data_IF_850873265054
#
_entry.id   IF_850873265054
#
_cell.length_a   1.000
_cell.length_b   1.000
_cell.length_c   1.000
_cell.angle_alpha   90.00
_cell.angle_beta   90.00
_cell.angle_gamma   90.00
#
_symmetry.space_group_name_H-M   'P 1'
#
loop_
_entity.id
_entity.type
_entity.pdbx_description
1 polymer ?
#
# COMPACT_ATOMS: atom_id res chain seq x y z
N UNK A 1 -7.57 -7.81 -17.38
CA UNK A 1 -6.71 -7.33 -16.40
C UNK A 1 -5.25 -6.86 -17.02
N UNK A 2 -4.53 -5.82 -16.65
CA UNK A 2 -3.08 -5.88 -17.45
C UNK A 2 -2.19 -6.90 -16.38
N UNK A 3 -1.43 -7.09 -16.38
CA UNK A 3 -0.51 -7.99 -15.93
C UNK A 3 1.02 -7.44 -16.01
N UNK A 4 1.51 -7.16 -15.12
CA UNK A 4 2.89 -6.77 -14.94
C UNK A 4 4.13 -7.40 -14.52
N UNK A 5 5.39 -7.74 -15.14
CA UNK A 5 6.19 -8.22 -14.74
C UNK A 5 6.94 -7.45 -13.40
N UNK A 6 7.75 -8.62 -12.69
CA UNK A 6 8.27 -7.85 -11.68
C UNK A 6 9.24 -6.85 -12.17
N UNK A 7 10.09 -6.89 -12.76
CA UNK A 7 10.66 -5.56 -13.33
C UNK A 7 10.21 -4.25 -13.61
N UNK A 8 8.72 -4.55 -14.41
CA UNK A 8 7.97 -3.41 -14.59
C UNK A 8 7.81 -2.41 -13.16
N UNK A 9 7.18 -3.57 -12.23
CA UNK A 9 6.64 -3.00 -11.02
C UNK A 9 7.69 -2.51 -10.33
N UNK A 10 9.00 -3.11 -10.29
CA UNK A 10 10.30 -2.66 -9.03
C UNK A 10 10.37 -0.79 -10.05
N UNK A 11 10.61 -1.07 -11.14
CA UNK A 11 10.45 -0.07 -12.29
C UNK A 11 9.85 1.52 -11.83
N UNK A 12 8.54 1.06 -11.62
CA UNK A 12 7.12 1.87 -11.12
C UNK A 12 7.29 2.29 -10.06
N UNK A 13 7.34 1.60 -9.22
CA UNK A 13 7.60 1.83 -7.45
C UNK A 13 8.97 2.60 -7.64
N UNK A 14 10.12 2.47 -8.31
CA UNK A 14 11.22 3.23 -7.68
C UNK A 14 10.45 5.00 -8.46
N UNK A 15 10.37 4.97 -9.64
CA UNK A 15 9.66 6.50 -10.30
C UNK A 15 8.77 7.06 -9.67
N UNK A 16 7.55 6.07 -8.92
CA UNK A 16 6.80 6.49 -8.12
C UNK A 16 7.17 7.47 -6.35
N UNK A 17 8.53 7.20 -6.22
CA UNK A 17 8.62 7.20 -4.82
C UNK A 17 9.42 8.29 -5.17
N UNK A 18 10.11 8.75 -6.42
CA UNK A 18 11.56 9.74 -6.38
C UNK A 18 12.61 9.50 -5.99
N UNK A 19 13.17 8.11 -5.67
CA UNK A 19 13.95 7.48 -4.67
C UNK A 19 15.45 7.77 -5.98
N UNK A 20 16.30 8.10 -5.08
CA UNK A 20 17.90 8.21 -5.91
C UNK A 20 18.61 6.89 -5.59
N UNK A 21 18.08 6.46 -4.57
CA UNK A 21 18.76 5.11 -4.47
C UNK A 21 17.77 3.60 -4.64
N UNK A 22 17.64 3.00 -5.55
CA UNK A 22 16.98 2.15 -6.21
C UNK A 22 17.47 0.69 -6.20
N UNK A 23 18.77 0.47 -5.38
CA UNK A 23 19.41 -0.68 -5.13
C UNK A 23 18.78 -1.10 -3.64
N UNK A 24 18.46 0.04 -2.47
CA UNK A 24 17.47 -0.39 -1.66
C UNK A 24 16.37 -0.40 -1.32
N UNK A 25 15.93 0.32 -2.35
CA UNK A 25 14.61 -0.16 -2.64
C UNK A 25 13.91 -1.36 -3.01
N UNK A 26 14.72 -2.12 -3.60
CA UNK A 26 14.51 -3.21 -4.78
C UNK A 26 14.74 -4.63 -3.57
N UNK A 27 15.72 -4.02 -2.59
CA UNK A 27 16.44 -4.74 -1.46
C UNK A 27 14.86 -5.40 -0.24
N UNK A 28 14.30 -4.04 -0.39
CA UNK A 28 13.17 -3.79 0.52
C UNK A 28 12.31 -4.50 0.17
N UNK A 29 11.61 -4.45 -1.58
CA UNK A 29 10.80 -4.95 -2.17
C UNK A 29 10.67 -6.52 -1.64
N UNK A 30 12.24 -6.79 -2.18
CA UNK A 30 12.60 -8.66 -2.50
C UNK A 30 12.07 -9.02 -0.77
N UNK A 31 12.07 -8.42 0.19
CA UNK A 31 12.40 -8.81 1.91
C UNK A 31 10.87 -8.98 2.36
N UNK A 32 10.02 -7.53 1.67
CA UNK A 32 8.98 -7.92 1.51
C UNK A 32 8.05 -9.53 1.21
N UNK A 33 8.26 -9.68 -0.14
CA UNK A 33 7.86 -10.55 -1.43
C UNK A 33 8.09 -12.43 -0.23
N UNK A 34 9.60 -12.20 0.27
CA UNK A 34 10.45 -13.13 0.96
C UNK A 34 9.66 -13.73 2.35
N UNK A 35 9.58 -12.73 2.74
CA UNK A 35 8.58 -12.70 4.16
C UNK A 35 6.74 -12.76 4.20
N UNK A 36 6.28 -12.94 3.14
CA UNK A 36 4.98 -13.30 2.97
C UNK A 36 5.22 -14.25 2.41
N UNK A 37 6.16 -14.92 1.33
CA UNK A 37 6.13 -16.53 1.05
C UNK A 37 6.56 -17.11 2.08
N UNK A 38 8.17 -16.44 3.44
CA UNK A 38 7.75 -17.78 4.45
C UNK A 38 6.84 -17.63 5.11
N UNK A 39 5.90 -16.74 5.39
CA UNK A 39 4.64 -16.87 6.62
C UNK A 39 3.23 -17.83 5.58
N UNK A 40 3.30 -18.73 6.88
CA UNK A 40 2.03 -19.85 6.40
C UNK A 40 1.01 -19.68 5.83
N UNK A 41 0.10 -19.92 4.57
CA UNK A 41 -0.93 -19.67 4.19
C UNK A 41 -2.05 -20.72 4.32
N UNK A 42 -3.09 -20.84 4.72
CA UNK A 42 -4.29 -21.45 5.46
C UNK A 42 -5.21 -20.42 4.61
N UNK A 43 -5.68 -21.74 3.04
CA UNK A 43 -6.90 -20.52 2.93
C UNK A 43 -8.62 -20.64 3.56
N UNK A 44 -8.23 -21.87 4.21
CA UNK A 44 -9.59 -22.11 5.27
C UNK A 44 -9.45 -21.69 6.91
N UNK A 45 -8.08 -20.93 7.17
CA UNK A 45 -8.17 -20.45 8.52
C UNK A 45 -9.10 -19.06 8.86
N UNK A 46 -9.83 -18.92 9.65
CA UNK A 46 -10.75 -18.21 10.24
C UNK A 46 -9.42 -17.02 10.55
N UNK A 47 -8.21 -16.80 10.73
CA UNK A 47 -7.32 -15.63 11.35
C UNK A 47 -7.06 -15.14 9.54
N UNK A 48 -7.46 -13.76 9.11
CA UNK A 48 -7.47 -13.29 7.94
C UNK A 48 -6.26 -12.92 7.53
N UNK A 49 -4.88 -12.96 8.22
CA UNK A 49 -4.05 -13.11 7.69
C UNK A 49 -2.91 -14.35 7.30
N UNK A 50 -3.56 -15.49 7.68
CA UNK A 50 -2.88 -16.66 7.43
C UNK A 50 -3.93 -17.51 5.56
N UNK A 51 -5.30 -16.36 5.74
CA UNK A 51 -6.11 -16.80 4.71
C UNK A 51 -5.49 -16.68 3.61
N UNK A 52 -4.26 -16.10 3.15
CA UNK A 52 -4.32 -15.15 2.42
C UNK A 52 -2.66 -14.57 1.79
N UNK A 53 -2.06 -14.70 0.75
CA UNK A 53 -0.88 -13.59 0.54
C UNK A 53 -1.26 -12.22 1.14
N UNK A 54 -0.43 -11.15 0.91
CA UNK A 54 -0.64 -9.53 0.82
C UNK A 54 -0.41 -9.30 -0.73
N UNK A 55 0.94 -9.87 -1.29
CA UNK A 55 1.32 -9.48 -2.52
C UNK A 55 0.97 -9.82 -3.87
N UNK A 56 0.48 -11.34 -3.75
CA UNK A 56 -0.18 -12.39 -4.83
C UNK A 56 -1.06 -12.99 -4.50
N UNK A 57 -1.54 -13.30 -5.97
CA UNK A 57 -3.59 -13.63 -5.86
C UNK A 57 -2.77 -15.32 -6.55
N UNK A 58 -2.92 -16.05 -5.16
CA UNK A 58 -3.01 -17.25 -6.05
C UNK A 58 -1.57 -18.13 -5.29
N UNK A 59 -1.36 -19.63 -5.87
CA UNK A 59 -0.41 -20.36 -5.21
C UNK A 59 0.97 -19.60 -5.63
N UNK A 60 1.52 -19.14 -4.80
CA UNK A 60 2.90 -18.36 -4.98
C UNK A 60 3.82 -19.42 -5.59
N UNK A 61 4.15 -19.02 -7.01
CA UNK A 61 4.85 -19.89 -7.69
C UNK A 61 5.95 -20.77 -7.76
N UNK A 62 6.26 -21.65 -7.33
CA UNK A 62 7.84 -22.03 -7.09
C UNK A 62 8.69 -21.74 -7.37
N UNK A 63 9.83 -21.95 -6.71
CA UNK A 63 10.81 -21.66 -7.65
C UNK A 63 11.24 -22.01 -9.13
N UNK A 64 10.85 -20.57 -9.85
CA UNK A 64 11.06 -20.99 -11.37
C UNK A 64 9.82 -20.05 -12.52
N UNK A 65 8.77 -19.75 -12.06
CA UNK A 65 7.96 -18.96 -12.43
C UNK A 65 8.02 -17.59 -12.77
N UNK A 66 7.67 -17.38 -13.93
CA UNK A 66 7.88 -15.34 -13.69
C UNK A 66 6.62 -15.17 -13.48
N UNK A 67 6.29 -14.53 -12.04
CA UNK A 67 5.18 -14.16 -11.78
C UNK A 67 5.26 -12.82 -12.15
N UNK A 68 3.47 -12.40 -12.11
CA UNK A 68 3.05 -11.67 -12.97
C UNK A 68 2.41 -11.21 -11.71
N UNK A 69 2.17 -9.38 -11.75
CA UNK A 69 1.42 -9.03 -10.94
C UNK A 69 0.28 -7.88 -11.30
N UNK A 70 -0.65 -8.11 -10.91
CA UNK A 70 -2.10 -7.03 -10.99
C UNK A 70 -1.42 -5.64 -10.32
N UNK A 71 -2.30 -4.81 -11.25
CA UNK A 71 -1.87 -3.51 -10.88
C UNK A 71 -2.51 -3.13 -9.07
N UNK A 72 -3.21 -3.90 -8.73
CA UNK A 72 -3.54 -3.72 -7.11
C UNK A 72 -2.51 -4.58 -6.37
N UNK A 73 -1.92 -5.37 -6.90
CA UNK A 73 -0.72 -6.29 -5.82
C UNK A 73 0.47 -5.13 -6.14
N UNK A 74 0.59 -4.39 -6.83
CA UNK A 74 1.64 -3.34 -7.55
C UNK A 74 1.50 -2.41 -6.40
N UNK A 75 0.23 -2.50 -6.12
CA UNK A 75 -0.29 -1.02 -5.26
C UNK A 75 0.02 -1.45 -3.66
N UNK A 76 -0.37 -3.04 -3.18
CA UNK A 76 -0.35 -3.33 -2.45
C UNK A 76 1.52 -3.15 -1.61
N UNK A 77 2.03 -3.73 -2.40
CA UNK A 77 3.84 -3.54 -2.85
C UNK A 77 4.09 -2.12 -2.47
N UNK A 78 3.91 -1.13 -3.07
CA UNK A 78 4.14 0.09 -2.75
C UNK A 78 3.70 0.65 -1.14
N UNK A 79 2.58 0.18 -0.96
CA UNK A 79 2.09 0.43 0.32
C UNK A 79 2.73 -0.06 1.33
N UNK A 80 3.22 -1.23 1.68
CA UNK A 80 4.20 -1.93 2.06
C UNK A 80 5.37 -1.28 2.37
N UNK A 81 5.93 -0.86 0.97
CA UNK A 81 7.46 0.33 1.42
C UNK A 81 6.80 1.94 2.23
N UNK A 82 5.94 1.90 1.62
CA UNK A 82 5.49 3.60 2.71
C UNK A 82 5.34 2.95 4.35
N UNK A 83 4.59 1.86 4.71
CA UNK A 83 4.73 1.19 5.91
C UNK A 83 6.27 1.55 6.48
N UNK A 84 7.23 0.04 5.97
CA UNK A 84 8.55 0.35 6.39
C UNK A 84 9.33 1.85 5.89
N UNK A 85 8.90 2.48 5.55
CA UNK A 85 9.77 3.98 5.57
C UNK A 85 9.09 4.44 6.65
N UNK A 86 8.19 4.04 6.93
CA UNK A 86 7.28 4.55 8.78
C UNK A 86 7.95 3.74 9.75
N UNK A 87 8.89 2.89 9.47
CA UNK A 87 9.46 1.98 10.42
C UNK A 87 8.53 1.24 11.15
N UNK A 88 7.98 1.01 10.65
CA UNK A 88 6.91 -0.55 10.75
C UNK A 88 7.63 -1.51 10.63
N UNK A 89 7.77 -2.79 11.64
CA UNK A 89 8.47 -4.20 11.54
C UNK A 89 7.47 -4.79 10.32
N UNK A 90 8.70 -5.44 9.52
CA UNK A 90 8.38 -6.06 8.03
C UNK A 90 7.25 -7.35 8.44
N UNK A 91 7.51 -7.91 9.44
CA UNK A 91 6.50 -9.27 9.37
C UNK A 91 5.36 -8.31 9.45
N UNK A 92 4.86 -7.19 10.98
CA UNK A 92 4.23 -6.74 11.14
C UNK A 92 3.25 -5.99 9.66
N UNK A 93 4.16 -5.53 9.04
CA UNK A 93 3.49 -4.90 7.43
C UNK A 93 3.11 -5.99 6.95
N UNK A 94 3.33 -6.96 6.72
CA UNK A 94 3.06 -8.41 5.67
C UNK A 94 1.55 -8.81 6.62
N UNK A 95 1.59 -9.12 7.61
CA UNK A 95 0.41 -9.97 8.42
C UNK A 95 -0.52 -8.68 8.07
N UNK A 96 -0.39 -7.90 8.44
CA UNK A 96 -1.17 -5.71 8.15
C UNK A 96 -2.30 -6.44 6.84
N UNK A 97 -1.51 -6.17 5.85
CA UNK A 97 -1.54 -6.23 4.70
C UNK A 97 -2.35 -7.25 3.90
N UNK A 98 -2.14 -8.82 4.61
CA UNK A 98 -2.83 -9.49 4.21
C UNK A 98 -4.18 -9.83 5.53
N UNK A 99 -4.55 -9.14 6.41
CA UNK A 99 -5.68 -9.14 6.96
C UNK A 99 -6.52 -7.94 6.17
N UNK A 100 -5.98 -6.87 6.02
CA UNK A 100 -6.77 -5.70 5.21
C UNK A 100 -7.12 -5.99 3.82
N UNK A 101 -6.29 -6.69 2.95
CA UNK A 101 -6.24 -7.07 1.57
C UNK A 101 -7.18 -6.94 1.09
N UNK A 102 -8.87 -7.76 1.57
CA UNK A 102 -10.21 -7.47 0.81
C UNK A 102 -10.24 -6.05 0.69
N UNK A 103 -10.78 -5.57 1.73
CA UNK A 103 -10.81 -3.61 2.17
C UNK A 103 -9.97 -3.47 0.92
N UNK A 104 -8.82 -3.54 1.31
CA UNK A 104 -7.60 -2.76 0.21
C UNK A 104 -8.01 -2.27 -1.31
N UNK A 105 -8.11 -3.81 -1.30
CA UNK A 105 -8.70 -4.05 -3.01
C UNK A 105 -9.29 -3.40 -3.61
N UNK A 106 -10.93 -3.92 -2.55
CA UNK A 106 -12.07 -3.07 -2.61
C UNK A 106 -11.79 -1.37 -2.89
N UNK A 107 -11.10 -1.11 -1.79
CA UNK A 107 -10.73 0.29 -2.24
C UNK A 107 -10.07 1.06 -3.33
N UNK A 108 -8.80 0.16 -3.33
CA UNK A 108 -7.84 0.55 -4.87
C UNK A 108 -9.33 0.38 -5.99
N UNK A 109 -9.95 -0.96 -6.03
CA UNK A 109 -10.79 -0.91 -7.14
C UNK A 109 -11.89 0.86 -7.47
N UNK A 110 -12.29 1.44 -6.38
CA UNK A 110 -13.06 2.18 -6.09
C UNK A 110 -12.33 3.12 -6.67
N UNK A 111 -10.95 3.53 -6.05
CA UNK A 111 -10.10 4.56 -6.28
C UNK A 111 -10.23 4.70 -7.96
N UNK A 112 -9.61 3.63 -8.25
CA UNK A 112 -9.56 3.48 -10.08
C UNK A 112 -10.17 3.80 -10.51
N UNK A 113 -11.62 3.96 -10.30
CA UNK A 113 -12.85 4.61 -11.12
C UNK A 113 -12.99 6.02 -11.08
N UNK A 114 -12.36 6.35 -9.93
CA UNK A 114 -12.23 8.11 -10.55
C UNK A 114 -11.98 8.42 -11.23
N UNK A 115 -12.60 9.93 -11.83
CA UNK A 115 -11.50 10.66 -13.31
C UNK A 115 -10.57 11.44 -12.67
N UNK A 116 -9.10 11.26 -12.74
CA UNK A 116 -7.37 11.69 -12.22
C UNK A 116 -7.95 13.34 -12.70
N UNK A 117 -8.72 13.63 -13.98
CA UNK A 117 -8.42 14.80 -14.24
C UNK A 117 -9.19 15.59 -13.24
N UNK A 118 -10.78 15.05 -12.63
CA UNK A 118 -11.40 15.95 -11.47
C UNK A 118 -10.50 15.61 -10.14
N UNK A 119 -10.12 14.50 -9.86
CA UNK A 119 -9.59 14.21 -8.47
C UNK A 119 -8.32 15.34 -8.31
N UNK A 120 -7.39 16.07 -9.37
CA UNK A 120 -6.22 16.18 -9.11
C UNK A 120 -6.12 17.93 -9.38
N UNK A 121 -7.65 18.15 -9.86
CA UNK A 121 -7.66 19.70 -10.22
C UNK A 121 -7.01 20.57 -9.38
N UNK A 122 -6.38 21.77 -9.83
CA UNK A 122 -5.43 22.15 -9.08
C UNK A 122 -6.33 23.61 -8.84
N UNK A 123 -7.55 23.94 -9.41
CA UNK A 123 -8.24 25.30 -9.19
C UNK A 123 -9.38 24.51 -8.35
N UNK A 124 -9.70 23.75 -8.00
CA UNK A 124 -10.73 22.89 -7.41
C UNK A 124 -10.49 22.16 -6.04
N UNK A 125 -9.07 22.07 -6.10
CA UNK A 125 -8.82 21.56 -5.06
C UNK A 125 -8.51 22.58 -3.65
N UNK A 126 -8.50 24.04 -3.58
CA UNK A 126 -8.32 24.89 -2.47
C UNK A 126 -9.99 25.45 -2.59
N UNK A 127 -10.90 25.30 -3.16
CA UNK A 127 -11.97 25.67 -3.17
C UNK A 127 -13.16 24.77 -2.01
N UNK A 128 -12.29 23.40 -1.82
CA UNK A 128 -12.67 22.76 -0.59
C UNK A 128 -12.09 22.68 0.52
N UNK A 129 -10.98 23.16 0.88
CA UNK A 129 -10.31 23.61 2.21
C UNK A 129 -10.91 25.08 2.87
N UNK A 130 -11.56 24.02 3.74
CA UNK A 130 -12.10 25.08 5.03
C UNK A 130 -10.82 25.22 6.09
N UNK A 131 -11.07 26.81 6.49
CA UNK A 131 -9.46 27.23 7.37
C UNK A 131 -9.66 26.11 8.50
N UNK A 132 -8.55 25.82 9.20
CA UNK A 132 -8.37 25.13 9.82
C UNK A 132 -8.34 23.34 9.89
N UNK A 133 -8.81 23.36 8.23
CA UNK A 133 -8.21 21.83 8.23
C UNK A 133 -6.93 21.81 7.29
N UNK A 134 -6.75 20.85 6.75
CA UNK A 134 -5.40 20.48 6.09
C UNK A 134 -5.79 20.47 4.86
N UNK A 135 -4.70 20.96 4.20
CA UNK A 135 -4.57 21.37 2.78
C UNK A 135 -4.63 19.99 1.89
N UNK A 136 -5.43 19.17 1.24
CA UNK A 136 -5.13 17.49 0.67
C UNK A 136 -5.30 18.08 -0.80
N UNK A 137 -4.13 17.15 -1.00
CA UNK A 137 -3.98 16.91 -2.35
C UNK A 137 -5.03 16.24 -3.51
N UNK A 138 -5.83 16.11 -2.97
CA UNK A 138 -6.94 15.21 -3.64
C UNK A 138 -8.33 15.80 -3.26
N UNK A 139 -9.19 15.65 -4.45
CA UNK A 139 -10.71 16.07 -3.74
C UNK A 139 -11.46 14.80 -2.73
N UNK A 140 -10.62 13.72 -3.12
CA UNK A 140 -11.50 12.67 -2.35
C UNK A 140 -10.71 11.24 -2.17
N UNK A 141 -9.74 12.10 -0.89
CA UNK A 141 -8.28 11.10 -0.21
C UNK A 141 -9.28 10.08 0.60
N UNK A 142 -8.41 8.53 0.87
CA UNK A 142 -8.63 7.52 1.24
C UNK A 142 -7.22 7.32 1.72
N UNK A 143 -7.33 7.17 3.14
CA UNK A 143 -6.17 6.87 3.98
C UNK A 143 -6.29 5.50 4.30
N UNK A 144 -5.11 5.23 4.48
CA UNK A 144 -5.15 3.42 5.17
C UNK A 144 -4.05 4.56 7.27
N UNK A 145 -4.52 4.39 8.38
CA UNK A 145 -4.18 4.62 8.77
C UNK A 145 -3.84 3.59 9.71
N UNK A 146 -2.59 3.65 10.66
CA UNK A 146 -2.24 2.29 11.47
C UNK A 146 -1.50 3.47 12.84
N UNK A 147 -2.10 2.61 14.23
CA UNK A 147 -1.75 3.27 15.07
C UNK A 147 -1.85 2.15 16.49
N UNK A 148 -0.63 2.75 17.11
CA UNK A 148 -0.62 1.90 18.43
C UNK A 148 -1.06 2.73 19.38
N UNK A 149 -1.72 2.08 20.95
CA UNK A 149 -1.49 2.83 21.73
C UNK A 149 -0.52 2.67 22.58
N UNK A 150 -0.39 3.70 24.00
CA UNK A 150 1.39 3.69 24.56
C UNK A 150 1.53 2.39 25.51
N UNK A 151 2.88 1.97 25.20
CA UNK A 151 3.45 0.58 26.02
C UNK A 151 3.50 0.95 27.35
N UNK A 152 1.95 -0.25 27.79
CA UNK A 152 2.26 -1.10 28.59
C UNK A 152 2.42 -2.57 28.03
N UNK A 153 3.38 -3.72 28.75
CA UNK A 153 3.80 -4.82 28.50
C UNK A 153 1.93 -5.85 27.69
N UNK A 154 1.01 -5.19 27.81
CA UNK A 154 -0.26 -5.84 27.73
C UNK A 154 -0.93 -5.39 26.91
N UNK A 155 0.05 -4.36 26.01
CA UNK A 155 -0.97 -3.83 24.85
C UNK A 155 -1.33 -4.80 23.92
N UNK A 156 -2.17 -4.31 23.28
CA UNK A 156 -2.68 -5.12 22.05
C UNK A 156 -1.43 -4.48 20.52
N UNK A 157 -1.48 -5.83 19.71
CA UNK A 157 -0.81 -5.41 18.65
C UNK A 157 -1.12 -3.95 18.02
N UNK A 158 -0.63 -3.50 17.29
CA UNK A 158 -0.90 -2.25 16.51
C UNK A 158 -1.97 -2.48 14.94
N UNK A 159 -3.00 -1.20 15.69
CA UNK A 159 -4.48 -1.89 14.83
C UNK A 159 -4.13 -0.86 13.05
N UNK A 160 -4.46 -1.48 11.94
CA UNK A 160 -4.55 -0.82 11.01
C UNK A 160 -5.73 -0.44 10.22
N UNK A 161 -6.24 0.25 9.71
CA UNK A 161 -7.84 0.11 9.09
C UNK A 161 -7.77 1.75 7.81
N UNK A 162 -8.95 1.47 7.07
CA UNK A 162 -9.02 2.26 5.88
C UNK A 162 -10.02 3.39 6.21
N UNK A 163 -9.77 4.17 6.12
CA UNK A 163 -10.76 5.74 6.38
C UNK A 163 -10.93 6.46 4.52
N UNK A 164 -11.83 6.72 4.13
CA UNK A 164 -12.69 7.63 3.50
C UNK A 164 -12.72 8.84 3.28
N UNK A 165 -12.90 9.06 4.92
CA UNK A 165 -12.98 10.86 5.34
C UNK A 165 -11.92 11.00 6.28
N UNK A 166 -11.64 12.09 5.91
CA UNK A 166 -10.29 13.00 6.81
C UNK A 166 -11.00 12.82 8.25
N UNK A 167 -11.67 13.34 8.42
CA UNK A 167 -12.37 13.63 9.63
C UNK A 167 -12.50 12.47 10.84
N UNK A 168 -13.07 11.72 9.88
CA UNK A 168 -13.26 10.41 10.65
C UNK A 168 -11.81 9.08 11.35
N UNK A 169 -10.92 9.70 10.25
CA UNK A 169 -9.17 8.89 10.60
C UNK A 169 -8.43 9.88 11.41
N UNK A 170 -9.19 11.50 11.16
CA UNK A 170 -8.74 12.43 12.17
C UNK A 170 -8.99 12.24 13.66
N UNK A 171 -10.14 12.07 13.97
CA UNK A 171 -10.78 11.53 15.20
C UNK A 171 -10.13 10.64 15.66
N UNK A 172 -9.93 9.27 14.86
CA UNK A 172 -9.22 8.05 15.05
C UNK A 172 -7.96 8.45 15.73
N UNK A 173 -7.31 9.26 15.20
CA UNK A 173 -5.91 9.23 15.52
C UNK A 173 -5.62 9.90 16.39
N UNK A 174 -6.69 10.70 17.24
CA UNK A 174 -6.69 11.78 18.53
C UNK A 174 -7.45 11.20 19.52
N UNK A 175 -8.34 10.06 19.06
CA UNK A 175 -9.10 9.38 20.39
C UNK A 175 -8.49 9.04 21.64
N UNK A 176 -7.13 8.79 21.63
CA UNK A 176 -6.63 8.48 23.29
C UNK A 176 -5.01 9.16 23.26
N UNK A 177 -5.10 9.82 24.64
CA UNK A 177 -3.91 10.37 24.27
C UNK A 177 -2.70 9.32 24.29
N UNK A 178 -1.34 10.27 24.34
CA UNK A 178 0.37 8.85 23.47
C UNK A 178 -0.65 7.99 22.21
N UNK A 179 -1.28 7.78 21.80
CA UNK A 179 -1.73 7.54 20.54
C UNK A 179 -0.16 7.56 19.69
N UNK A 180 0.42 6.86 18.99
CA UNK A 180 1.22 7.19 17.63
C UNK A 180 0.37 6.68 16.75
N UNK A 181 0.70 7.66 15.55
CA UNK A 181 0.20 7.33 14.43
C UNK A 181 0.39 7.59 12.97
N UNK A 182 0.20 6.39 12.30
CA UNK A 182 1.32 7.12 10.67
C UNK A 182 -0.22 6.41 9.84
N UNK A 183 0.16 7.96 8.71
CA UNK A 183 -0.92 8.04 7.55
C UNK A 183 -0.61 8.02 6.31
N UNK A 184 -1.11 7.23 5.40
CA UNK A 184 -0.93 6.88 4.34
C UNK A 184 -2.43 7.55 3.10
N UNK A 185 -1.88 8.17 2.50
CA UNK A 185 -2.86 8.50 1.61
C UNK A 185 -3.07 7.37 0.50
N UNK A 186 -4.13 6.80 -0.32
CA UNK A 186 -4.34 5.48 -1.11
C UNK A 186 -4.37 6.17 -2.07
N UNK A 187 -5.70 7.65 -2.26
CA UNK A 187 -6.23 7.77 -3.47
C UNK A 187 -4.87 8.20 -4.39
N UNK A 188 -3.79 9.00 -4.11
CA UNK A 188 -2.56 9.35 -4.86
C UNK A 188 -1.75 8.88 -5.40
N UNK A 189 -1.01 7.79 -4.03
CA UNK A 189 -0.52 6.63 -4.60
C UNK A 189 -0.85 5.53 -5.43
N UNK A 190 -2.18 5.50 -5.81
CA UNK A 190 -2.69 4.18 -6.65
C UNK A 190 -2.79 5.16 -7.84
N UNK A 191 -3.09 6.43 -8.18
CA UNK A 191 -3.09 6.76 -9.42
C UNK A 191 -1.27 7.12 -9.71
N UNK A 192 -0.48 7.44 -8.77
CA UNK A 192 0.95 7.93 -9.47
C UNK A 192 1.99 6.69 -9.67
N UNK A 193 1.10 5.70 -9.11
CA UNK A 193 1.37 4.21 -9.35
C UNK A 193 1.03 3.77 -10.97
N UNK A 194 -0.26 4.29 -11.09
CA UNK A 194 -0.83 3.54 -12.33
C UNK A 194 -0.46 3.96 -13.32
N UNK A 195 -0.02 5.37 -13.26
CA UNK A 195 0.96 6.38 -14.71
C UNK A 195 1.99 5.90 -14.42
N UNK A 196 2.93 5.53 -13.79
CA UNK A 196 4.45 5.09 -13.94
C UNK A 196 3.83 3.78 -14.70
N UNK A 197 3.10 2.99 -13.85
CA UNK A 197 2.98 1.60 -14.29
C UNK A 197 2.72 1.48 -16.17
N UNK A 198 1.99 2.90 -16.36
CA UNK A 198 1.33 2.76 -17.85
C UNK A 198 3.06 2.93 -18.55
N UNK A 199 3.60 3.77 -17.90
CA UNK A 199 4.94 4.27 -19.06
C UNK A 199 6.24 3.13 -18.52
N UNK A 200 6.14 1.89 -17.87
CA UNK A 200 7.35 1.01 -17.87
C UNK A 200 7.13 0.00 -18.69
N UNK A 201 7.89 -0.35 -19.74
CA UNK A 201 8.24 -1.37 -20.66
C UNK A 201 8.62 -2.47 -20.04
N UNK A 202 8.76 -4.00 -20.79
CA UNK A 202 9.38 -4.88 -19.95
C UNK A 202 10.39 -5.17 -20.40
N UNK A 203 11.76 -4.81 -19.29
CA UNK A 203 12.84 -5.67 -19.82
C UNK A 203 13.61 -6.75 -20.20
N UNK A 204 13.68 -7.40 -21.53
CA UNK A 204 14.66 -8.60 -21.53
C UNK A 204 15.05 -9.30 -20.66
N UNK A 205 15.32 -9.82 -20.16
CA UNK A 205 15.90 -10.87 -19.09
C UNK A 205 16.80 -10.88 -19.97
N UNK A 206 18.30 -10.52 -19.69
CA UNK A 206 19.46 -10.88 -20.61
C UNK A 206 20.31 -12.26 -20.00
N UNK A 207 20.36 -13.06 -21.09
CA UNK A 207 21.21 -14.27 -20.82
C UNK A 207 22.60 -13.21 -21.63
N UNK A 208 23.23 -12.77 -20.79
CA UNK A 208 25.46 -12.69 -21.37
C UNK A 208 25.93 -13.00 -20.94
#
# INVERSE_FOLDING_TARGET
>A
MKAYKRNQVEDAIVATLGANDDTNVLRRLKRLLDTDRALEVRPQSNQPELANYAFVSGDAPGKGGEIQFSEYESFALLIGLHMLNHRWPQKFVVESLRRIRPALQRQHKKIMRLDPANLFDPDQIPLQAKPGSPALATRSPVFLLIWSDQRTAEDPAPAVEIFEDHSAAFHRGIERPGRSTTWIELTRSAHALSEQLAKTRPRKRGRS
#
